data_IF_613907485111
#
_entry.id   IF_613907485111
#
_cell.length_a   1.000
_cell.length_b   1.000
_cell.length_c   1.000
_cell.angle_alpha   90.00
_cell.angle_beta   90.00
_cell.angle_gamma   90.00
#
_symmetry.space_group_name_H-M   'P 1'
#
loop_
_entity.id
_entity.type
_entity.pdbx_description
1 polymer ?
#
# COMPACT_ATOMS: atom_id res chain seq x y z
N UNK A 1 -25.43 -3.54 35.68
CA UNK A 1 -25.51 -2.21 35.42
C UNK A 1 -26.73 -1.23 36.95
N UNK A 2 -26.17 -0.43 37.76
CA UNK A 2 -26.72 0.31 38.67
C UNK A 2 -27.84 1.61 38.01
N UNK A 3 -27.32 1.76 36.70
CA UNK A 3 -28.46 3.03 36.16
C UNK A 3 -29.12 3.92 37.11
N UNK A 4 -27.92 4.43 37.89
CA UNK A 4 -28.15 5.54 38.86
C UNK A 4 -27.62 6.85 38.84
N UNK A 5 -27.88 7.86 38.34
CA UNK A 5 -27.18 9.26 38.17
C UNK A 5 -26.80 9.85 39.40
N UNK A 6 -25.24 10.25 39.51
CA UNK A 6 -24.56 10.38 40.28
C UNK A 6 -23.94 11.76 40.09
N UNK A 7 -23.89 12.40 41.09
CA UNK A 7 -22.94 13.69 40.79
C UNK A 7 -21.50 13.30 40.85
N UNK A 8 -20.63 13.57 39.70
CA UNK A 8 -18.80 13.18 39.48
C UNK A 8 -18.15 13.68 39.53
N UNK A 9 -18.39 14.70 40.71
CA UNK A 9 -17.41 15.69 41.46
C UNK A 9 -17.46 15.36 42.55
N UNK A 10 -18.24 14.74 43.21
CA UNK A 10 -18.58 14.30 44.71
C UNK A 10 -18.02 12.67 44.64
N UNK A 11 -18.40 11.97 43.28
CA UNK A 11 -17.48 10.86 43.20
C UNK A 11 -16.24 10.73 42.63
N UNK A 12 -15.24 11.60 42.92
CA UNK A 12 -13.90 11.45 42.32
C UNK A 12 -13.74 11.25 41.18
N UNK A 13 -14.66 11.40 39.95
CA UNK A 13 -14.28 11.01 38.80
C UNK A 13 -14.34 12.50 37.44
N UNK A 14 -12.93 12.77 38.06
CA UNK A 14 -12.70 13.95 37.10
C UNK A 14 -11.99 13.60 36.20
N UNK A 15 -12.43 14.24 34.92
CA UNK A 15 -11.40 14.09 33.59
C UNK A 15 -10.93 15.54 33.35
N UNK A 16 -9.24 15.96 32.73
CA UNK A 16 -8.42 16.71 32.93
C UNK A 16 -9.11 17.41 31.71
N UNK A 17 -8.80 19.04 31.87
CA UNK A 17 -9.64 19.73 31.15
C UNK A 17 -8.89 19.93 29.46
N UNK A 18 -7.34 19.31 29.52
CA UNK A 18 -6.79 19.15 28.37
C UNK A 18 -7.59 18.11 27.50
N UNK A 19 -7.83 17.00 28.33
CA UNK A 19 -8.50 15.57 27.24
C UNK A 19 -9.79 16.14 26.63
N UNK A 20 -11.12 16.75 27.20
CA UNK A 20 -12.17 16.80 27.00
C UNK A 20 -12.25 17.82 25.69
N UNK A 21 -11.33 18.88 25.78
CA UNK A 21 -11.16 19.79 25.15
C UNK A 21 -10.74 19.47 23.99
N UNK A 22 -9.69 18.87 23.62
CA UNK A 22 -8.77 17.94 22.76
C UNK A 22 -9.97 17.15 22.22
N UNK A 23 -10.33 15.99 22.93
CA UNK A 23 -11.04 15.32 22.35
C UNK A 23 -12.29 16.06 21.26
N UNK A 24 -13.23 16.88 21.92
CA UNK A 24 -13.56 17.89 21.29
C UNK A 24 -13.64 18.59 20.12
N UNK A 25 -12.01 19.32 20.05
CA UNK A 25 -11.76 19.86 18.82
C UNK A 25 -10.98 18.60 17.69
N UNK A 26 -10.70 17.87 18.32
CA UNK A 26 -10.08 16.68 16.90
C UNK A 26 -11.56 16.47 16.25
N UNK A 27 -12.74 15.94 17.61
CA UNK A 27 -14.23 15.22 16.67
C UNK A 27 -14.59 16.35 15.92
N UNK A 28 -14.84 17.61 16.15
CA UNK A 28 -15.21 18.94 15.48
C UNK A 28 -14.33 19.12 14.17
N UNK A 29 -12.93 19.09 14.24
CA UNK A 29 -12.27 18.93 13.02
C UNK A 29 -12.56 17.58 12.04
N UNK A 30 -12.52 16.60 12.36
CA UNK A 30 -13.37 15.95 11.21
C UNK A 30 -14.18 15.66 10.95
N UNK A 31 -15.43 16.22 12.01
CA UNK A 31 -16.57 16.23 11.72
C UNK A 31 -16.96 17.65 10.34
N UNK A 32 -16.15 18.33 10.40
CA UNK A 32 -15.93 19.59 9.26
C UNK A 32 -15.52 18.97 8.15
N UNK A 33 -14.52 18.09 8.11
CA UNK A 33 -14.26 17.90 7.05
C UNK A 33 -14.69 16.62 6.03
N UNK A 34 -15.42 15.82 6.85
CA UNK A 34 -16.64 14.91 6.34
C UNK A 34 -17.77 15.87 5.81
N UNK A 35 -18.20 16.32 6.83
CA UNK A 35 -19.03 17.82 6.26
C UNK A 35 -19.31 18.26 5.19
N UNK A 36 -17.83 19.00 4.87
CA UNK A 36 -18.22 19.62 3.71
C UNK A 36 -17.22 18.84 2.37
N UNK A 37 -16.91 17.74 2.20
CA UNK A 37 -16.40 16.77 1.19
C UNK A 37 -17.44 16.01 1.12
N UNK A 38 -17.80 15.99 -0.57
CA UNK A 38 -19.19 15.93 -1.48
C UNK A 38 -18.57 14.20 -1.90
N UNK A 39 -17.42 14.16 -2.03
CA UNK A 39 -16.84 12.79 -3.10
C UNK A 39 -15.85 12.43 -2.38
N UNK A 40 -15.58 11.21 -2.32
CA UNK A 40 -13.66 10.60 -2.29
C UNK A 40 -13.66 9.78 -3.54
N UNK A 41 -12.46 9.91 -3.89
CA UNK A 41 -11.84 9.06 -5.06
C UNK A 41 -10.44 8.33 -4.55
N UNK A 42 -10.91 7.19 -4.71
CA UNK A 42 -9.46 6.04 -4.46
C UNK A 42 -9.21 5.19 -5.20
N UNK A 43 -8.01 5.55 -5.85
CA UNK A 43 -7.51 4.09 -7.02
C UNK A 43 -7.86 2.53 -6.38
N UNK A 44 -7.68 1.65 -6.78
CA UNK A 44 -8.10 0.29 -6.81
C UNK A 44 -6.81 0.02 -6.04
N UNK A 45 -6.55 -0.74 -5.01
CA UNK A 45 -5.16 -1.34 -4.64
C UNK A 45 -4.85 -2.60 -5.74
N UNK A 46 -3.27 -2.26 -6.34
CA UNK A 46 -3.09 -3.10 -7.30
C UNK A 46 -2.33 -3.95 -6.49
N UNK A 47 -1.85 -5.55 -6.69
CA UNK A 47 -0.79 -6.66 -6.45
C UNK A 47 -0.01 -6.11 -6.98
N UNK A 48 1.13 -5.63 -6.25
CA UNK A 48 2.48 -5.96 -6.89
C UNK A 48 2.68 -7.10 -7.06
N UNK A 49 2.99 -7.12 -8.49
CA UNK A 49 4.16 -8.46 -8.74
C UNK A 49 5.14 -9.06 -7.52
N UNK A 50 5.49 -10.11 -7.03
CA UNK A 50 6.51 -10.32 -6.29
C UNK A 50 7.60 -9.99 -7.02
N UNK A 51 8.60 -8.98 -6.94
CA UNK A 51 9.78 -8.49 -7.62
C UNK A 51 10.88 -9.79 -7.77
N UNK A 52 10.79 -10.32 -8.73
CA UNK A 52 11.40 -11.35 -9.22
C UNK A 52 12.52 -11.55 -8.67
N UNK A 53 13.03 -12.36 -7.66
CA UNK A 53 13.87 -12.72 -6.82
C UNK A 53 15.09 -12.93 -8.06
N UNK A 54 16.45 -12.11 -6.88
CA UNK A 54 17.59 -12.31 -7.41
C UNK A 54 17.93 -13.88 -7.88
N UNK A 55 17.83 -14.22 -8.67
CA UNK A 55 18.71 -15.43 -9.45
C UNK A 55 20.29 -15.44 -9.46
N UNK A 56 21.03 -15.27 -8.70
CA UNK A 56 22.24 -14.93 -8.56
C UNK A 56 22.84 -16.40 -8.50
N UNK A 57 23.50 -17.45 -9.12
CA UNK A 57 24.96 -18.24 -9.42
C UNK A 57 24.24 -19.79 -8.71
N UNK A 58 24.83 -20.39 -10.16
CA UNK A 58 25.39 -21.49 -9.92
C UNK A 58 25.37 -22.90 -10.92
N UNK A 59 26.72 -22.89 -12.10
CA UNK A 59 27.00 -24.57 -11.82
C UNK A 59 26.71 -25.16 -13.15
N UNK A 60 27.47 -25.30 -14.00
CA UNK A 60 27.99 -26.60 -15.03
C UNK A 60 27.41 -27.76 -15.20
N UNK A 61 27.33 -27.80 -16.72
CA UNK A 61 27.69 -29.11 -16.83
C UNK A 61 26.52 -30.07 -17.65
N UNK A 62 26.77 -29.86 -19.12
CA UNK A 62 26.03 -31.76 -19.36
C UNK A 62 25.83 -31.51 -20.89
N UNK A 63 26.52 -32.12 -21.45
CA UNK A 63 27.06 -32.75 -23.01
C UNK A 63 25.80 -33.06 -23.75
N UNK A 64 25.72 -32.95 -24.95
CA UNK A 64 25.15 -33.56 -26.13
C UNK A 64 25.04 -35.02 -26.40
N UNK A 65 24.05 -35.65 -27.24
CA UNK A 65 24.57 -35.74 -28.45
C UNK A 65 22.95 -35.72 -29.44
N UNK A 66 23.10 -35.33 -30.65
CA UNK A 66 22.22 -35.50 -31.50
C UNK A 66 20.99 -34.06 -31.86
N UNK A 67 21.32 -33.47 -32.90
CA UNK A 67 20.24 -32.33 -33.36
C UNK A 67 21.14 -31.49 -34.30
N UNK A 68 21.76 -31.54 -35.04
CA UNK A 68 22.15 -30.95 -35.37
C UNK A 68 21.42 -30.31 -36.70
N UNK A 69 21.93 -28.74 -36.56
CA UNK A 69 22.15 -27.74 -37.82
C UNK A 69 20.62 -27.84 -38.92
N UNK A 70 20.03 -26.50 -38.52
CA UNK A 70 19.04 -25.79 -39.13
C UNK A 70 18.45 -24.64 -39.09
N UNK A 71 19.05 -23.45 -39.62
CA UNK A 71 18.04 -22.15 -39.63
C UNK A 71 18.70 -21.12 -39.42
N UNK A 72 20.68 -20.89 -39.78
CA UNK A 72 21.02 -19.56 -39.68
C UNK A 72 19.91 -18.59 -41.51
N UNK A 73 19.39 -18.06 -41.28
CA UNK A 73 18.44 -17.23 -42.43
C UNK A 73 17.99 -15.91 -41.78
N UNK A 74 18.75 -14.75 -42.36
CA UNK A 74 17.81 -13.75 -41.95
C UNK A 74 18.85 -12.31 -41.25
N UNK A 75 19.99 -12.63 -41.57
CA UNK A 75 21.00 -11.10 -41.72
C UNK A 75 20.58 -10.15 -42.97
N UNK A 76 19.05 -9.55 -42.64
CA UNK A 76 19.08 -8.80 -43.48
C UNK A 76 18.77 -6.93 -43.43
N UNK A 77 19.93 -5.85 -43.20
CA UNK A 77 19.72 -4.79 -43.74
C UNK A 77 19.59 -3.86 -42.65
N UNK A 78 21.05 -3.71 -41.82
CA UNK A 78 21.63 -2.14 -41.83
C UNK A 78 22.46 -1.22 -42.76
N UNK A 79 22.49 -0.73 -43.59
CA UNK A 79 22.52 0.63 -42.65
C UNK A 79 21.85 1.81 -43.77
N UNK A 80 21.50 3.17 -42.84
CA UNK A 80 21.83 4.42 -43.07
C UNK A 80 20.78 5.04 -44.09
N UNK A 81 20.04 6.24 -43.95
CA UNK A 81 20.26 7.51 -44.41
C UNK A 81 19.73 8.37 -43.81
N UNK A 82 20.11 9.29 -43.21
CA UNK A 82 19.96 10.68 -42.83
C UNK A 82 18.99 11.29 -41.94
#
# INVERSE_FOLDING_TARGET
NTDSYTDMVAAGIIDPARVVRTALQNAASVASLLLTTESLVADIPVEEEPAGGDHHDHGMGGMDPMGGMGGMGGMGGMPGMM
#
